data_IF_659537081431
#
_entry.id   IF_659537081431
#
_cell.length_a   1.000
_cell.length_b   1.000
_cell.length_c   1.000
_cell.angle_alpha   90.00
_cell.angle_beta   90.00
_cell.angle_gamma   90.00
#
_symmetry.space_group_name_H-M   'P 1'
#
loop_
_entity.id
_entity.type
_entity.pdbx_description
1 polymer ?
#
# COMPACT_ATOMS: atom_id res chain seq x y z
N UNK A 1 -4.75 -13.79 -13.43
CA UNK A 1 -5.49 -13.87 -11.99
C UNK A 1 -6.65 -13.53 -11.68
N UNK A 2 -7.82 -13.64 -11.33
CA UNK A 2 -9.31 -13.25 -10.94
C UNK A 2 -9.50 -12.88 -10.01
N UNK A 3 -9.60 -12.06 -9.36
CA UNK A 3 -10.26 -11.96 -8.06
C UNK A 3 -11.54 -11.36 -8.24
N UNK A 4 -12.09 -12.32 -7.37
CA UNK A 4 -13.64 -12.21 -7.02
C UNK A 4 -14.60 -10.67 -5.99
N UNK A 5 -15.61 -10.26 -6.91
CA UNK A 5 -16.40 -8.81 -6.78
C UNK A 5 -16.54 -9.64 -5.51
N UNK A 6 -16.59 -10.54 -4.53
CA UNK A 6 -17.37 -10.87 -3.05
C UNK A 6 -15.40 -10.48 -2.12
N UNK A 7 -14.19 -10.89 -2.76
CA UNK A 7 -13.28 -10.17 -1.58
C UNK A 7 -12.58 -9.23 -1.81
N UNK A 8 -13.06 -8.33 -2.85
CA UNK A 8 -13.13 -7.07 -3.09
C UNK A 8 -14.24 -6.19 -2.30
N UNK A 9 -15.57 -6.68 -2.35
CA UNK A 9 -16.43 -6.22 -1.21
C UNK A 9 -15.87 -6.32 -0.06
N UNK A 10 -15.71 -7.37 0.46
CA UNK A 10 -15.61 -7.72 1.92
C UNK A 10 -14.15 -6.92 2.68
N UNK A 11 -13.19 -6.52 2.03
CA UNK A 11 -11.74 -6.27 1.96
C UNK A 11 -11.77 -4.81 2.16
N UNK A 12 -12.86 -4.17 1.14
CA UNK A 12 -13.86 -2.32 1.47
C UNK A 12 -14.55 -2.32 2.66
N UNK A 13 -15.05 -3.53 2.96
CA UNK A 13 -16.08 -3.55 3.70
C UNK A 13 -14.90 -3.33 5.32
N UNK A 14 -14.54 -4.12 5.59
CA UNK A 14 -13.37 -3.95 6.45
C UNK A 14 -12.44 -2.49 6.92
N UNK A 15 -12.28 -2.09 5.76
CA UNK A 15 -11.49 -0.66 5.53
C UNK A 15 -12.75 0.18 6.61
N UNK A 16 -13.43 -0.19 5.68
CA UNK A 16 -14.63 1.23 6.32
C UNK A 16 -15.06 0.78 7.23
N UNK A 17 -15.51 -0.25 8.26
CA UNK A 17 -15.65 -0.64 9.55
C UNK A 17 -15.33 0.31 10.28
N UNK A 18 -13.81 0.48 10.15
CA UNK A 18 -12.61 0.99 10.91
C UNK A 18 -12.61 2.65 10.64
N UNK A 19 -13.75 3.55 9.99
CA UNK A 19 -13.89 4.41 9.49
C UNK A 19 -12.64 5.24 8.93
N UNK A 20 -11.76 3.98 7.86
CA UNK A 20 -10.42 3.95 7.03
C UNK A 20 -11.00 4.94 5.35
N UNK A 21 -12.28 4.56 5.29
CA UNK A 21 -12.56 4.04 3.93
C UNK A 21 -12.21 5.26 3.43
N UNK A 22 -11.49 6.64 3.40
CA UNK A 22 -10.95 7.51 2.80
C UNK A 22 -9.79 7.82 3.10
N UNK A 23 -9.17 6.78 3.85
CA UNK A 23 -7.54 6.84 3.42
C UNK A 23 -7.14 5.67 3.23
N UNK A 24 -7.15 4.70 3.57
CA UNK A 24 -6.79 3.16 3.16
C UNK A 24 -7.89 2.19 1.91
N UNK A 25 -7.35 2.44 0.93
CA UNK A 25 -8.06 1.11 -0.13
C UNK A 25 -7.25 -0.13 -0.31
N UNK A 26 -7.84 -0.88 -1.45
CA UNK A 26 -7.06 -1.69 -1.62
C UNK A 26 -6.33 -1.88 -3.01
N UNK A 27 -5.23 -2.19 -3.20
CA UNK A 27 -4.42 -2.57 -4.44
C UNK A 27 -4.53 -3.84 -5.02
N UNK A 28 -4.57 -3.76 -6.42
CA UNK A 28 -4.67 -5.15 -6.88
C UNK A 28 -2.62 -5.16 -7.21
N UNK A 29 -2.02 -5.97 -6.84
CA UNK A 29 -0.86 -6.64 -6.99
C UNK A 29 -0.19 -6.84 -8.50
N UNK A 30 -0.04 -5.76 -9.42
CA UNK A 30 0.93 -5.97 -10.72
C UNK A 30 1.88 -5.17 -10.78
N UNK A 31 3.05 -5.38 -11.98
CA UNK A 31 4.20 -5.07 -12.11
C UNK A 31 3.21 -4.39 -13.70
N UNK A 32 3.88 -3.02 -13.84
CA UNK A 32 4.05 -2.09 -15.00
C UNK A 32 5.39 -2.67 -15.32
N UNK A 33 6.75 -2.80 -15.09
CA UNK A 33 7.80 -2.64 -15.52
C UNK A 33 8.90 -3.25 -14.29
N UNK A 34 10.09 -3.63 -15.14
CA UNK A 34 11.18 -4.13 -13.98
C UNK A 34 11.40 -3.16 -13.37
N UNK A 35 12.03 -2.99 -11.70
CA UNK A 35 12.04 -2.41 -11.33
C UNK A 35 14.25 -2.47 -11.18
N UNK A 36 14.68 -1.53 -11.62
CA UNK A 36 16.08 -1.78 -11.53
C UNK A 36 16.86 -1.98 -9.92
N UNK A 37 17.69 -3.12 -10.13
CA UNK A 37 18.30 -3.31 -8.87
C UNK A 37 19.22 -2.22 -7.93
N UNK A 38 18.69 -2.06 -6.86
CA UNK A 38 19.34 -0.99 -5.90
C UNK A 38 18.11 0.67 -6.04
N UNK A 39 17.23 0.24 -6.70
CA UNK A 39 16.08 1.54 -6.72
C UNK A 39 14.84 0.75 -6.29
N UNK A 40 13.57 1.89 -5.98
CA UNK A 40 12.41 1.76 -5.74
C UNK A 40 11.64 2.78 -6.50
N UNK A 41 9.98 2.58 -6.34
CA UNK A 41 9.08 3.42 -6.62
C UNK A 41 8.99 4.80 -6.14
N UNK A 42 9.07 5.63 -6.12
CA UNK A 42 8.58 7.09 -5.72
C UNK A 42 7.66 7.67 -6.28
N UNK A 43 6.35 8.04 -5.97
CA UNK A 43 6.02 8.92 -6.44
C UNK A 43 6.11 10.40 -6.10
N UNK A 44 6.46 10.84 -7.27
CA UNK A 44 6.76 12.31 -7.65
C UNK A 44 5.70 13.28 -8.28
N UNK A 45 5.64 14.52 -7.84
CA UNK A 45 4.52 15.53 -8.52
C UNK A 45 4.99 15.38 -10.13
N UNK A 46 3.94 15.84 -10.93
CA UNK A 46 4.17 15.98 -12.32
C UNK A 46 4.19 17.73 -11.71
N UNK A 47 5.08 18.34 -12.58
CA UNK A 47 5.14 19.85 -12.28
C UNK A 47 4.28 20.61 -13.45
N UNK A 48 4.15 20.28 -14.67
CA UNK A 48 3.11 20.45 -15.64
C UNK A 48 1.36 20.16 -15.71
N UNK A 49 1.06 18.85 -15.16
CA UNK A 49 -0.34 18.88 -14.90
C UNK A 49 -0.55 18.26 -13.40
N UNK A 50 -1.94 18.46 -12.84
CA UNK A 50 -2.01 17.98 -12.11
C UNK A 50 -2.03 16.44 -12.00
N UNK A 51 -1.46 15.67 -10.92
CA UNK A 51 -1.38 14.34 -10.63
C UNK A 51 0.24 14.00 -10.28
N UNK A 52 0.22 12.34 -9.97
CA UNK A 52 1.60 12.10 -9.57
C UNK A 52 2.05 10.92 -10.53
N UNK A 53 3.11 10.63 -10.44
CA UNK A 53 3.76 9.59 -11.64
C UNK A 53 4.55 8.77 -10.83
N UNK A 54 4.80 7.40 -10.71
CA UNK A 54 6.14 7.02 -10.08
C UNK A 54 7.25 6.57 -11.11
N UNK A 55 8.06 6.73 -9.98
CA UNK A 55 9.58 7.10 -10.75
C UNK A 55 10.58 5.87 -10.03
N UNK A 56 11.27 4.93 -10.77
CA UNK A 56 11.74 4.53 -10.30
C UNK A 56 13.48 5.67 -9.85
N UNK A 57 14.02 5.33 -8.51
CA UNK A 57 14.80 6.04 -7.66
C UNK A 57 15.82 5.27 -7.00
N UNK A 58 16.70 5.70 -6.97
CA UNK A 58 18.23 4.68 -6.40
C UNK A 58 17.77 5.17 -4.74
N UNK A 59 18.24 3.98 -4.11
CA UNK A 59 17.64 4.07 -2.46
C UNK A 59 18.38 5.22 -1.98
N UNK A 60 19.95 4.96 -2.11
CA UNK A 60 20.76 6.27 -1.94
C UNK A 60 20.84 7.59 -2.42
N UNK A 61 19.65 7.77 -2.58
CA UNK A 61 19.44 9.41 -3.09
C UNK A 61 18.38 9.80 -2.44
N UNK A 62 17.59 8.36 -1.32
CA UNK A 62 16.08 9.18 -0.64
C UNK A 62 16.45 9.87 0.56
N UNK A 63 15.85 11.04 0.77
CA UNK A 63 15.44 11.28 2.29
C UNK A 63 14.93 10.66 2.98
N UNK A 64 14.97 9.73 3.62
CA UNK A 64 14.72 8.74 4.66
C UNK A 64 13.83 9.71 5.97
N UNK A 65 14.12 11.19 5.97
CA UNK A 65 13.49 11.57 6.92
C UNK A 65 12.18 11.98 6.29
N UNK A 66 11.58 11.93 4.85
CA UNK A 66 11.13 13.14 4.03
C UNK A 66 10.59 11.95 3.27
N UNK A 67 10.04 11.00 3.74
CA UNK A 67 9.22 9.93 3.30
C UNK A 67 8.34 8.71 3.97
N UNK A 68 6.98 8.21 3.01
CA UNK A 68 6.23 6.94 3.27
C UNK A 68 6.25 6.30 2.42
N UNK A 69 5.24 5.61 3.00
CA UNK A 69 4.82 4.10 2.43
C UNK A 69 3.61 4.36 1.51
N UNK A 70 3.25 4.20 0.46
CA UNK A 70 1.69 4.65 -0.42
C UNK A 70 0.98 3.53 -0.45
N UNK A 71 1.79 2.49 -0.72
CA UNK A 71 1.21 0.64 -1.14
C UNK A 71 2.16 -0.26 0.01
N UNK A 72 1.13 -1.55 0.32
CA UNK A 72 1.87 -2.22 1.13
C UNK A 72 1.48 -3.38 0.71
N UNK A 73 2.39 -4.56 1.00
CA UNK A 73 2.04 -5.89 0.60
C UNK A 73 1.83 -6.78 1.65
N UNK A 74 1.01 -7.94 1.82
CA UNK A 74 1.28 -9.10 3.28
C UNK A 74 2.96 -9.43 2.94
N UNK A 75 3.47 -9.78 4.13
CA UNK A 75 4.68 -10.32 4.19
C UNK A 75 4.10 -11.91 3.88
N UNK A 76 3.82 -13.36 3.60
CA UNK A 76 3.07 -14.49 3.89
C UNK A 76 4.06 -15.11 5.18
N UNK A 77 3.46 -15.72 6.02
CA UNK A 77 3.80 -15.79 7.48
C UNK A 77 4.10 -14.97 8.59
N UNK A 78 4.08 -13.76 7.75
CA UNK A 78 4.77 -12.96 9.08
C UNK A 78 3.16 -11.67 9.10
N UNK A 79 2.94 -10.95 10.70
CA UNK A 79 1.98 -10.48 10.89
C UNK A 79 2.02 -8.71 10.40
N UNK A 80 2.36 -9.10 9.57
CA UNK A 80 3.10 -7.62 8.84
C UNK A 80 3.17 -7.22 7.18
N UNK A 81 2.81 -5.60 6.98
CA UNK A 81 2.78 -5.15 6.29
C UNK A 81 4.00 -4.47 5.64
N UNK A 82 4.42 -4.75 4.46
CA UNK A 82 5.89 -3.87 3.78
C UNK A 82 5.53 -2.90 2.45
N UNK A 83 5.48 -1.85 3.04
CA UNK A 83 6.09 -0.97 1.33
C UNK A 83 6.57 -1.40 0.40
N UNK A 84 5.56 -1.27 -0.74
CA UNK A 84 6.94 -1.37 -2.40
C UNK A 84 6.50 -0.18 -2.99
N UNK A 85 5.93 0.85 -2.49
CA UNK A 85 6.33 2.10 -3.31
C UNK A 85 5.69 2.78 -2.52
N UNK A 86 6.27 4.05 -2.45
CA UNK A 86 6.52 5.05 -1.58
C UNK A 86 6.36 6.52 -2.27
N UNK A 87 5.91 7.34 -1.31
CA UNK A 87 5.70 8.89 -1.99
C UNK A 87 6.47 9.99 -0.87
N UNK A 88 7.23 10.99 -1.47
CA UNK A 88 7.73 12.24 -0.68
C UNK A 88 6.50 12.85 0.03
N UNK A 89 7.70 13.62 1.21
CA UNK A 89 6.48 14.05 1.96
C UNK A 89 5.76 13.49 3.56
N UNK A 90 5.17 14.15 4.45
CA UNK A 90 4.25 13.49 5.35
C UNK A 90 3.66 12.23 5.03
N UNK A 91 3.13 11.27 5.60
CA UNK A 91 2.05 10.21 5.43
C UNK A 91 0.50 10.89 5.27
N UNK A 92 -0.01 10.68 4.63
CA UNK A 92 -1.72 11.36 4.44
C UNK A 92 -2.09 10.29 5.46
N UNK A 93 -1.68 9.07 6.20
CA UNK A 93 -2.04 8.55 7.40
C UNK A 93 -1.70 8.78 8.36
N UNK A 94 -2.03 9.32 9.75
CA UNK A 94 -0.99 9.63 10.96
C UNK A 94 -1.62 8.21 11.87
N UNK A 95 -0.43 8.56 13.08
CA UNK A 95 -0.63 7.12 13.85
C UNK A 95 -2.10 7.18 14.46
N UNK A 96 -2.47 8.28 14.89
CA UNK A 96 -3.47 8.19 14.96
C UNK A 96 -5.19 7.88 14.81
N UNK A 97 -4.97 7.58 13.78
CA UNK A 97 -5.95 6.95 12.31
C UNK A 97 -6.14 5.47 12.66
N UNK A 98 -4.68 4.85 12.73
CA UNK A 98 -4.61 3.59 13.13
C UNK A 98 -4.20 2.59 14.22
N UNK A 99 -3.69 3.71 15.27
CA UNK A 99 -2.96 3.08 16.74
C UNK A 99 -3.97 2.17 17.15
N UNK A 100 -5.61 2.68 17.33
CA UNK A 100 -6.09 1.87 18.36
C UNK A 100 -7.40 1.16 16.78
N UNK A 101 -6.82 1.10 15.81
CA UNK A 101 -7.81 0.01 15.21
C UNK A 101 -6.99 -1.39 14.44
N UNK A 102 -8.01 -2.53 14.72
CA UNK A 102 -7.99 -3.80 14.43
C UNK A 102 -7.68 -3.81 13.17
N UNK A 103 -8.06 -2.63 12.48
CA UNK A 103 -8.20 -2.61 10.56
C UNK A 103 -7.06 -3.39 9.68
N UNK A 104 -5.86 -3.09 10.23
CA UNK A 104 -4.35 -3.94 9.60
C UNK A 104 -4.33 -5.47 9.98
N UNK A 105 -4.76 -5.91 11.22
CA UNK A 105 -4.50 -7.20 11.57
C UNK A 105 -5.73 -7.86 10.76
N UNK A 106 -7.04 -7.34 10.92
CA UNK A 106 -7.64 -7.80 10.32
C UNK A 106 -8.15 -7.75 8.33
N UNK A 107 -7.48 -6.83 7.99
CA UNK A 107 -6.89 -7.44 6.49
C UNK A 107 -5.79 -8.15 5.99
N UNK A 108 -4.78 -8.19 6.87
CA UNK A 108 -3.63 -9.60 6.90
C UNK A 108 -4.44 -10.43 7.55
N UNK A 109 -5.44 -10.92 7.95
CA UNK A 109 -6.34 -12.03 8.40
C UNK A 109 -6.71 -12.69 6.72
N UNK A 110 -7.90 -11.58 6.86
CA UNK A 110 -8.34 -11.74 5.77
C UNK A 110 -7.86 -12.41 4.58
N UNK A 111 -6.70 -11.56 3.71
CA UNK A 111 -5.87 -11.69 2.88
C UNK A 111 -4.89 -13.11 2.60
N UNK A 112 -4.74 -13.42 3.90
CA UNK A 112 -3.73 -14.51 4.34
C UNK A 112 -4.49 -15.89 4.41
N UNK A 113 -5.84 -15.76 5.15
CA UNK A 113 -6.54 -16.56 5.09
C UNK A 113 -7.23 -16.97 3.62
N UNK A 114 -7.36 -15.84 2.95
CA UNK A 114 -7.83 -16.32 1.28
C UNK A 114 -7.62 -16.68 0.62
N UNK A 115 -5.72 -16.88 0.51
CA UNK A 115 -4.45 -16.75 -0.23
C UNK A 115 -4.44 -15.53 -1.09
N UNK A 116 -4.43 -14.83 -0.49
CA UNK A 116 -4.24 -13.09 -1.59
C UNK A 116 -3.10 -12.51 -1.63
N UNK A 117 -2.35 -13.22 -0.80
CA UNK A 117 -1.16 -12.66 -0.44
C UNK A 117 -0.12 -12.06 -1.60
N UNK A 118 -0.38 -12.27 -3.17
CA UNK A 118 0.01 -12.41 -3.52
C UNK A 118 -0.65 -11.63 -4.76
N UNK A 119 -1.89 -11.20 -4.39
CA UNK A 119 -2.74 -10.37 -5.15
C UNK A 119 -3.05 -9.42 -4.77
N UNK A 120 -3.26 -9.06 -3.32
CA UNK A 120 -3.97 -7.42 -2.84
C UNK A 120 -2.80 -7.42 -1.82
N UNK A 121 -2.83 -5.97 -2.06
CA UNK A 121 -2.26 -4.91 -1.28
C UNK A 121 -2.93 -3.55 -0.61
N UNK A 122 -2.65 -3.45 0.56
CA UNK A 122 -2.77 -2.48 1.15
C UNK A 122 -2.80 -1.04 -0.03
#
# INVERSE_FOLDING_TARGET
MKISQAHVKNLVTTITQYGLGKKLGIHLLHKHEPLPDGQVKLEMKIESAPGKWIKPTLIDSLDLSNIHGVTFKVVPGENRLVSYEFGEGPSPVSNSDVVNSNCVKDFISYVTKHDLVDAIAL
#
